data_IF_631238047400
#
_entry.id   IF_631238047400
#
_cell.length_a   1.000
_cell.length_b   1.000
_cell.length_c   1.000
_cell.angle_alpha   90.00
_cell.angle_beta   90.00
_cell.angle_gamma   90.00
#
_symmetry.space_group_name_H-M   'P 1'
#
loop_
_entity.id
_entity.type
_entity.pdbx_description
1 polymer ?
#
# COMPACT_ATOMS: atom_id res chain seq x y z
N UNK A 1 -3.16 16.06 1.71
CA UNK A 1 -2.03 15.26 2.76
C UNK A 1 -2.05 13.99 2.86
N UNK A 2 -1.17 12.92 2.14
CA UNK A 2 -0.69 11.71 2.44
C UNK A 2 -1.11 11.30 3.52
N UNK A 3 -2.21 10.09 4.05
CA UNK A 3 -1.90 9.35 4.87
C UNK A 3 -1.06 9.55 5.76
N UNK A 4 -0.86 9.60 7.19
CA UNK A 4 0.43 9.28 7.99
C UNK A 4 1.16 8.00 7.84
N UNK A 5 0.13 7.17 7.16
CA UNK A 5 0.77 5.35 7.26
C UNK A 5 1.53 5.36 5.96
N UNK A 6 1.04 6.30 5.10
CA UNK A 6 1.86 6.10 3.68
C UNK A 6 3.52 6.67 3.67
N UNK A 7 3.49 7.70 4.54
CA UNK A 7 5.16 7.92 4.80
C UNK A 7 5.68 6.93 5.71
N UNK A 8 4.69 6.03 6.60
CA UNK A 8 5.69 5.33 7.87
C UNK A 8 5.93 3.96 6.33
N UNK A 9 4.96 3.52 5.98
CA UNK A 9 5.07 2.62 4.56
C UNK A 9 6.31 2.44 3.65
N UNK A 10 6.92 4.30 3.67
CA UNK A 10 8.00 4.35 2.28
C UNK A 10 9.24 4.08 3.26
N UNK A 11 9.49 4.03 4.49
CA UNK A 11 10.96 3.35 5.30
C UNK A 11 10.84 2.25 5.10
N UNK A 12 12.63 1.85 4.72
CA UNK A 12 12.78 0.12 4.70
C UNK A 12 12.42 -0.29 6.08
N UNK A 13 12.53 0.24 7.28
CA UNK A 13 12.43 -0.47 8.29
C UNK A 13 10.50 -0.86 8.70
N UNK A 14 9.90 -0.69 7.67
CA UNK A 14 8.71 -0.97 7.83
C UNK A 14 8.29 -2.29 7.21
N UNK A 15 9.04 -3.25 6.83
CA UNK A 15 9.08 -4.62 6.26
C UNK A 15 10.31 -5.30 6.74
N UNK A 16 9.33 -6.91 6.94
CA UNK A 16 10.25 -7.63 7.36
C UNK A 16 11.09 -8.17 6.81
N UNK A 17 11.60 -7.56 5.42
CA UNK A 17 12.56 -8.11 4.61
C UNK A 17 13.69 -7.10 4.77
N UNK A 18 15.30 -7.50 4.82
CA UNK A 18 16.16 -6.35 4.46
C UNK A 18 16.20 -5.56 3.23
N UNK A 19 15.72 -4.16 3.38
CA UNK A 19 15.50 -3.79 2.19
C UNK A 19 16.53 -2.54 2.29
N UNK A 20 16.82 -1.69 1.53
CA UNK A 20 17.45 -0.19 1.34
C UNK A 20 16.79 0.96 1.15
N UNK A 21 15.52 0.56 -0.41
CA UNK A 21 15.25 1.62 -0.94
C UNK A 21 13.72 0.98 -0.76
N UNK A 22 12.46 1.65 -0.88
CA UNK A 22 11.40 1.27 -0.89
C UNK A 22 10.82 2.39 -1.61
N UNK A 23 10.26 2.20 -3.23
CA UNK A 23 9.56 3.20 -4.04
C UNK A 23 8.10 2.49 -4.10
N UNK A 24 7.43 3.43 -4.35
CA UNK A 24 5.72 3.48 -3.56
C UNK A 24 4.84 3.75 -5.97
N UNK A 25 4.46 2.90 -6.04
CA UNK A 25 3.47 2.93 -7.25
C UNK A 25 2.26 2.94 -6.80
N UNK A 26 1.31 3.54 -7.69
CA UNK A 26 -0.13 3.62 -7.34
C UNK A 26 -0.75 2.75 -8.64
N UNK A 27 -1.90 2.30 -8.20
CA UNK A 27 -3.08 1.99 -9.50
C UNK A 27 -3.90 2.63 -8.59
N UNK A 28 -5.22 2.14 -9.39
CA UNK A 28 -6.47 3.18 -9.05
C UNK A 28 -7.18 2.25 -7.85
N UNK A 29 -6.98 1.09 -7.39
CA UNK A 29 -7.40 0.57 -6.03
C UNK A 29 -6.18 0.57 -5.15
N UNK A 30 -4.79 0.49 -5.58
CA UNK A 30 -4.07 0.19 -4.58
C UNK A 30 -2.63 0.89 -4.27
N UNK A 31 -2.52 0.78 -3.62
CA UNK A 31 -0.74 1.49 -3.48
C UNK A 31 0.24 -0.16 -2.94
N UNK A 32 1.19 -0.01 -4.09
CA UNK A 32 1.97 -0.69 -3.96
C UNK A 32 3.36 -0.30 -3.48
N UNK A 33 4.40 -1.05 -2.66
CA UNK A 33 5.77 -0.65 -2.29
C UNK A 33 6.50 -1.53 -2.43
N UNK A 34 7.39 -1.48 -3.42
CA UNK A 34 8.60 -2.15 -3.88
C UNK A 34 9.81 -2.22 -3.52
N UNK A 35 10.06 -3.35 -2.70
CA UNK A 35 11.95 -3.75 -1.97
C UNK A 35 12.25 -3.90 -3.24
N UNK A 36 13.86 -4.62 -3.46
CA UNK A 36 14.64 -4.96 -4.70
C UNK A 36 13.96 -6.64 -4.37
N UNK A 37 13.16 -7.36 -3.32
CA UNK A 37 13.07 -8.92 -3.72
C UNK A 37 11.80 -8.60 -3.30
N UNK A 38 10.77 -7.74 -2.86
CA UNK A 38 9.42 -8.32 -2.71
C UNK A 38 8.46 -7.05 -3.34
N UNK A 39 6.69 -6.90 -3.08
CA UNK A 39 6.01 -6.02 -3.77
C UNK A 39 5.35 -6.54 -2.55
N UNK A 40 4.46 -5.24 -1.60
CA UNK A 40 3.97 -5.56 -0.59
C UNK A 40 2.56 -4.31 -1.41
N UNK A 41 1.58 -4.85 -1.03
CA UNK A 41 0.13 -4.41 -1.76
C UNK A 41 -0.61 -3.55 -0.46
N UNK A 42 -0.84 -2.32 -0.58
CA UNK A 42 -2.18 -1.82 0.27
C UNK A 42 -3.13 -1.53 -0.43
N UNK A 43 -4.53 -2.47 -0.32
CA UNK A 43 -5.76 -1.46 -0.75
C UNK A 43 -6.04 0.08 -0.26
N UNK A 44 -6.98 0.40 -1.00
CA UNK A 44 -7.09 2.05 -0.99
C UNK A 44 -8.86 1.77 -0.39
N UNK A 45 -9.21 2.44 0.37
CA UNK A 45 -10.60 2.53 0.78
C UNK A 45 -11.28 3.54 -0.12
N UNK A 46 -11.35 2.66 -1.13
CA UNK A 46 -12.59 3.17 -2.13
C UNK A 46 -13.93 2.34 -2.42
N UNK A 47 -14.92 3.14 -3.43
CA UNK A 47 -15.48 2.55 -3.53
C UNK A 47 -16.21 3.15 -5.20
N UNK A 48 -16.35 2.35 -6.13
CA UNK A 48 -16.29 2.38 -7.30
C UNK A 48 -17.71 2.15 -8.19
N UNK A 49 -18.84 1.74 -7.47
CA UNK A 49 -20.24 1.25 -7.41
C UNK A 49 -19.83 0.14 -7.51
N UNK A 50 -19.44 -0.79 -8.50
CA UNK A 50 -18.50 -2.30 -9.01
C UNK A 50 -17.41 -3.19 -7.78
N UNK A 51 -17.12 -2.13 -7.54
CA UNK A 51 -16.19 -2.66 -6.92
C UNK A 51 -16.25 -1.54 -5.27
N UNK A 52 -16.25 -2.62 -3.83
CA UNK A 52 -16.00 -1.62 -2.86
C UNK A 52 -15.07 -2.19 -1.90
N UNK A 53 -14.35 -1.65 -1.39
CA UNK A 53 -13.02 -1.03 -0.60
C UNK A 53 -13.39 -0.28 0.75
N UNK A 54 -14.19 0.13 1.14
CA UNK A 54 -14.55 1.66 2.17
C UNK A 54 -14.13 0.98 3.14
N UNK A 55 -15.03 -0.37 3.79
CA UNK A 55 -14.33 -1.14 4.89
C UNK A 55 -13.07 -2.19 4.78
N UNK A 56 -12.84 -2.47 6.05
CA UNK A 56 -11.76 -3.16 6.13
C UNK A 56 -12.43 -5.35 5.86
N UNK A 57 -13.76 -5.10 6.49
CA UNK A 57 -14.09 -6.78 6.15
C UNK A 57 -14.21 -6.72 5.00
N UNK A 58 -14.31 -5.77 4.09
CA UNK A 58 -14.62 -5.40 2.14
C UNK A 58 -13.07 -5.47 1.76
N UNK A 59 -12.41 -5.36 2.25
CA UNK A 59 -10.97 -5.58 1.86
C UNK A 59 -10.46 -7.09 1.63
N UNK A 60 -10.70 -7.98 1.02
CA UNK A 60 -10.28 -9.35 0.96
C UNK A 60 -9.14 -9.55 -0.26
#
# INVERSE_FOLDING_TARGET
MTPNILKSLMKPDAYPVSTRTVEMLQTHVSWIFLTETHAFKLKKPVNFGFLDFSTVDRRR
#
